data_IF_636647035185
#
_entry.id   IF_636647035185
#
_cell.length_a   1.000
_cell.length_b   1.000
_cell.length_c   1.000
_cell.angle_alpha   90.00
_cell.angle_beta   90.00
_cell.angle_gamma   90.00
#
_symmetry.space_group_name_H-M   'P 1'
#
loop_
_entity.id
_entity.type
_entity.pdbx_description
1 polymer ?
#
# COMPACT_ATOMS: atom_id res chain seq x y z
N UNK A 1 -18.87 -17.59 -2.23
CA UNK A 1 -17.70 -16.58 -1.78
C UNK A 1 -18.90 -15.68 -0.74
N UNK A 2 -17.68 -15.35 0.22
CA UNK A 2 -18.10 -14.59 1.40
C UNK A 2 -17.45 -13.29 1.93
N UNK A 3 -18.39 -12.53 2.16
CA UNK A 3 -17.97 -10.93 2.25
C UNK A 3 -17.46 -10.60 3.60
N UNK A 4 -16.59 -10.01 4.09
CA UNK A 4 -16.19 -9.86 5.21
C UNK A 4 -16.54 -8.38 5.66
N UNK A 5 -16.51 -7.41 4.65
CA UNK A 5 -17.20 -6.14 5.01
C UNK A 5 -17.24 -5.35 3.36
N UNK A 6 -18.38 -4.65 3.82
CA UNK A 6 -18.81 -3.77 2.37
C UNK A 6 -19.48 -2.44 2.95
N UNK A 7 -19.31 -2.55 4.12
CA UNK A 7 -19.95 -0.92 4.54
C UNK A 7 -19.18 -0.21 5.54
N UNK A 8 -18.67 1.18 6.07
CA UNK A 8 -18.17 1.99 6.78
C UNK A 8 -19.46 2.86 7.22
N UNK A 9 -19.97 3.08 8.58
CA UNK A 9 -21.07 3.76 9.16
C UNK A 9 -21.91 3.90 8.21
N UNK A 10 -22.61 2.16 7.73
CA UNK A 10 -23.75 2.21 6.95
C UNK A 10 -23.78 2.64 5.38
N UNK A 11 -22.90 3.02 5.05
CA UNK A 11 -22.72 3.35 3.45
C UNK A 11 -21.47 2.73 3.03
N UNK A 12 -22.06 2.20 2.04
CA UNK A 12 -21.12 1.47 1.05
C UNK A 12 -19.59 1.77 1.21
N UNK A 13 -18.51 0.88 1.20
CA UNK A 13 -16.84 1.19 0.43
C UNK A 13 -17.04 1.63 -0.93
N UNK A 14 -16.26 1.93 -1.44
CA UNK A 14 -16.20 2.75 -2.95
C UNK A 14 -15.20 1.40 -3.56
N UNK A 15 -13.88 1.19 -4.11
CA UNK A 15 -13.37 0.38 -4.49
C UNK A 15 -11.87 0.12 -3.93
N UNK A 16 -11.86 -0.69 -2.73
CA UNK A 16 -10.78 -1.27 -2.23
C UNK A 16 -9.75 -1.96 -3.46
N UNK A 17 -8.90 -1.56 -3.00
CA UNK A 17 -7.14 -1.62 -4.00
C UNK A 17 -6.21 -3.08 -3.24
N UNK A 18 -5.68 -1.97 -2.48
CA UNK A 18 -4.42 -3.26 -1.50
C UNK A 18 -4.88 -3.57 -0.26
N UNK A 19 -4.16 -4.52 0.48
CA UNK A 19 -4.06 -4.61 1.94
C UNK A 19 -3.05 -5.09 2.45
N UNK A 20 -3.29 -5.28 3.84
CA UNK A 20 -2.54 -5.86 4.36
C UNK A 20 -3.13 -6.28 5.89
N UNK A 21 -2.82 -7.47 6.44
CA UNK A 21 -3.05 -7.96 7.88
C UNK A 21 -2.01 -8.46 8.75
N UNK A 22 -2.67 -7.92 9.75
CA UNK A 22 -2.18 -7.52 11.13
C UNK A 22 -2.08 -9.41 11.91
N UNK A 23 -1.34 -9.52 12.91
CA UNK A 23 -1.26 -10.68 13.36
C UNK A 23 -2.79 -11.15 14.49
N UNK A 24 -3.25 -10.08 14.71
CA UNK A 24 -4.80 -10.26 15.01
C UNK A 24 -5.61 -10.92 14.43
N UNK A 25 -5.45 -10.63 12.74
CA UNK A 25 -6.54 -11.07 12.03
C UNK A 25 -7.03 -9.96 10.93
N UNK A 26 -7.06 -8.65 11.54
CA UNK A 26 -7.54 -7.83 11.09
C UNK A 26 -6.76 -7.05 9.95
N UNK A 27 -7.71 -7.02 8.99
CA UNK A 27 -7.33 -6.67 7.57
C UNK A 27 -7.47 -4.87 7.47
N UNK A 28 -6.35 -4.52 7.01
CA UNK A 28 -6.08 -3.19 6.56
C UNK A 28 -6.60 -3.10 5.17
N UNK A 29 -6.85 -2.20 4.65
CA UNK A 29 -7.26 -2.01 2.63
C UNK A 29 -7.41 -0.68 2.75
N UNK A 30 -6.49 -0.02 1.35
CA UNK A 30 -6.71 0.80 0.93
C UNK A 30 -8.29 1.27 0.15
N UNK A 31 -9.34 2.15 0.43
CA UNK A 31 -10.30 2.37 -0.52
C UNK A 31 -10.32 3.40 -1.16
N UNK A 32 -10.72 3.63 -2.36
CA UNK A 32 -10.12 4.87 -3.15
C UNK A 32 -11.96 5.11 -3.57
N UNK A 33 -12.23 6.78 -3.51
CA UNK A 33 -13.14 7.19 -4.60
C UNK A 33 -12.56 6.85 -6.07
N UNK A 34 -13.66 6.18 -6.30
CA UNK A 34 -13.28 5.89 -7.74
C UNK A 34 -12.97 6.91 -9.05
N UNK A 35 -12.12 7.00 -10.04
CA UNK A 35 -11.66 7.97 -10.98
C UNK A 35 -12.86 7.91 -11.86
N UNK A 36 -14.10 7.16 -12.18
CA UNK A 36 -14.99 7.17 -13.12
C UNK A 36 -16.24 5.99 -12.55
N UNK A 37 -16.63 7.11 -11.29
CA UNK A 37 -18.11 5.98 -10.76
C UNK A 37 -19.11 7.42 -10.30
N UNK A 38 -20.06 6.92 -10.66
CA UNK A 38 -21.34 7.80 -10.95
C UNK A 38 -21.80 7.53 -9.35
N UNK A 39 -22.10 6.08 -8.45
CA UNK A 39 -22.69 6.33 -7.33
C UNK A 39 -21.70 6.45 -5.97
N UNK A 40 -20.88 6.77 -5.58
CA UNK A 40 -19.70 7.64 -4.83
C UNK A 40 -20.55 6.77 -2.97
N UNK A 41 -19.68 6.19 -2.63
CA UNK A 41 -19.92 5.19 -1.09
C UNK A 41 -20.02 6.10 -0.07
N UNK A 42 -18.90 5.91 0.31
CA UNK A 42 -18.22 7.07 1.10
C UNK A 42 -17.68 8.32 0.19
N UNK A 43 -17.50 8.83 0.95
CA UNK A 43 -17.33 10.50 0.63
C UNK A 43 -15.80 10.91 0.02
N UNK A 44 -14.90 9.92 0.97
CA UNK A 44 -13.47 10.33 1.26
C UNK A 44 -12.79 8.63 0.98
N UNK A 45 -11.92 9.08 0.13
CA UNK A 45 -10.73 7.78 0.07
C UNK A 45 -9.73 7.79 1.36
N UNK A 46 -9.61 6.04 1.83
CA UNK A 46 -9.15 6.27 3.03
C UNK A 46 -8.76 4.83 3.39
N UNK A 47 -7.57 5.00 4.01
CA UNK A 47 -7.20 3.18 4.90
C UNK A 47 -8.32 2.93 5.72
N UNK A 48 -9.10 1.49 5.82
CA UNK A 48 -10.17 0.82 6.25
C UNK A 48 -9.39 -0.17 7.01
N UNK A 49 -9.62 -0.70 8.15
CA UNK A 49 -9.63 -1.86 8.56
C UNK A 49 -10.98 -2.81 9.08
N UNK A 50 -10.76 -3.86 8.58
CA UNK A 50 -11.91 -4.46 8.98
C UNK A 50 -11.50 -5.62 10.21
N UNK A 51 -12.09 -5.06 11.53
CA UNK A 51 -11.50 -6.16 12.53
C UNK A 51 -11.94 -7.38 13.15
N UNK A 52 -11.79 -8.54 12.92
CA UNK A 52 -12.48 -9.32 13.21
C UNK A 52 -13.07 -9.65 15.13
N UNK A 53 -14.45 -9.97 14.75
CA UNK A 53 -15.66 -9.90 16.16
C UNK A 53 -15.47 -10.99 17.02
N UNK A 54 -16.19 -11.00 18.06
CA UNK A 54 -16.03 -12.80 18.87
C UNK A 54 -16.92 -13.93 18.32
N UNK A 55 -18.61 -13.08 17.10
CA UNK A 55 -19.18 -13.63 16.69
C UNK A 55 -18.58 -14.16 15.25
N UNK A 56 -17.39 -14.30 15.12
CA UNK A 56 -16.82 -14.55 13.68
C UNK A 56 -17.23 -12.90 12.53
N UNK A 57 -17.82 -12.31 13.11
CA UNK A 57 -18.14 -11.37 12.03
C UNK A 57 -16.84 -10.56 12.00
N UNK A 58 -16.72 -8.93 11.12
CA UNK A 58 -16.10 -7.97 11.19
C UNK A 58 -16.43 -6.68 11.39
N UNK A 59 -15.78 -5.39 11.58
CA UNK A 59 -16.27 -4.35 11.94
C UNK A 59 -15.40 -3.73 11.18
N UNK A 60 -16.11 -2.76 10.12
CA UNK A 60 -14.99 -1.94 9.67
C UNK A 60 -14.65 -0.71 10.41
N UNK A 61 -13.88 0.16 10.01
CA UNK A 61 -13.26 0.98 11.16
C UNK A 61 -12.02 1.87 10.56
N UNK A 62 -12.63 3.40 9.87
CA UNK A 62 -11.76 4.15 9.33
C UNK A 62 -10.08 4.27 9.75
N UNK A 63 -9.25 4.48 9.05
CA UNK A 63 -8.14 4.49 9.90
C UNK A 63 -7.34 5.74 9.35
N UNK A 64 -7.26 6.15 8.47
CA UNK A 64 -6.62 7.59 8.08
C UNK A 64 -7.55 8.63 7.90
N UNK A 65 -7.52 9.80 7.56
CA UNK A 65 -7.99 10.90 7.20
C UNK A 65 -7.74 12.43 6.65
N UNK A 66 -6.53 11.98 5.80
CA UNK A 66 -5.72 13.24 5.19
C UNK A 66 -5.09 12.31 3.74
N UNK A 67 -5.65 10.87 3.75
CA UNK A 67 -5.57 10.88 2.39
C UNK A 67 -6.98 10.92 1.14
N UNK A 68 -6.30 11.05 0.18
CA UNK A 68 -6.83 11.51 -1.09
C UNK A 68 -7.04 10.61 -2.10
N UNK A 69 -5.74 9.17 -2.17
CA UNK A 69 -6.27 8.41 -3.08
C UNK A 69 -4.67 7.59 -2.74
N UNK A 70 -5.04 6.62 -1.71
CA UNK A 70 -3.78 5.87 -0.96
C UNK A 70 -4.24 4.23 -1.99
N UNK A 71 -2.79 3.72 -1.69
CA UNK A 71 -2.96 2.99 -2.71
C UNK A 71 -2.19 1.67 -1.16
N UNK A 72 -0.95 0.87 -1.71
CA UNK A 72 0.13 0.08 -1.46
C UNK A 72 0.07 0.61 -0.06
N UNK A 73 -0.11 -0.58 1.20
CA UNK A 73 0.24 -0.49 2.25
C UNK A 73 0.81 -1.62 3.03
N UNK A 74 1.55 -1.49 3.81
CA UNK A 74 2.66 -2.63 4.72
C UNK A 74 2.43 -1.98 6.12
N UNK A 75 2.63 -3.14 7.15
CA UNK A 75 3.03 -2.88 8.19
C UNK A 75 4.83 -3.21 8.55
N UNK A 76 5.45 -2.27 9.41
CA UNK A 76 6.44 -2.30 9.58
C UNK A 76 6.59 -4.23 10.35
N UNK A 77 7.77 -4.51 10.85
CA UNK A 77 8.20 -6.22 11.23
C UNK A 77 7.36 -6.10 12.62
N UNK A 78 7.42 -5.10 13.46
CA UNK A 78 6.88 -5.10 14.61
C UNK A 78 5.67 -4.25 14.77
N UNK A 79 4.73 -4.14 13.72
CA UNK A 79 3.34 -3.57 13.75
C UNK A 79 3.01 -2.38 14.14
N UNK A 80 4.38 -1.41 14.65
CA UNK A 80 4.30 0.09 14.70
C UNK A 80 4.22 1.34 14.45
N UNK A 81 4.15 0.63 12.84
CA UNK A 81 4.27 1.33 11.79
C UNK A 81 3.16 1.10 10.72
N UNK A 82 2.37 1.46 10.20
CA UNK A 82 1.57 1.57 9.32
C UNK A 82 2.50 2.31 8.12
N UNK A 83 2.87 1.67 6.87
CA UNK A 83 3.45 2.56 5.65
C UNK A 83 2.30 2.61 4.63
N UNK A 84 1.85 3.61 4.48
CA UNK A 84 1.04 3.93 3.24
C UNK A 84 0.95 4.69 1.99
N UNK A 85 1.22 4.33 0.94
CA UNK A 85 1.61 5.43 -0.13
C UNK A 85 0.22 6.13 -0.50
N UNK A 86 0.73 7.02 -0.67
CA UNK A 86 -0.92 8.32 -0.92
C UNK A 86 -0.10 8.39 -2.61
N UNK A 87 -1.03 8.22 -3.64
CA UNK A 87 -0.43 8.11 -4.52
C UNK A 87 -1.32 8.58 -5.58
N UNK A 88 -1.96 10.05 -5.00
CA UNK A 88 -3.09 10.77 -6.38
C UNK A 88 -2.12 11.67 -7.17
N UNK A 89 -2.14 11.46 -8.26
CA UNK A 89 -1.47 11.77 -9.62
C UNK A 89 -2.21 13.04 -10.05
N UNK A 90 -3.48 13.91 -9.34
CA UNK A 90 -4.64 15.57 -9.27
C UNK A 90 -3.14 16.08 -9.49
N UNK A 91 -2.79 17.01 -10.26
CA UNK A 91 -2.67 18.21 -10.11
C UNK A 91 -2.77 19.18 -8.68
N UNK A 92 -1.44 19.28 -7.95
CA UNK A 92 -1.64 19.89 -6.57
C UNK A 92 -2.21 18.66 -5.25
N UNK A 93 -2.34 17.69 -5.77
CA UNK A 93 -2.13 16.50 -4.54
C UNK A 93 -1.09 15.94 -4.61
N UNK A 94 -1.07 15.33 -3.24
CA UNK A 94 0.13 14.39 -2.95
C UNK A 94 0.61 13.42 -3.09
N UNK A 95 1.85 13.07 -3.71
CA UNK A 95 2.87 11.78 -4.05
C UNK A 95 3.54 11.11 -2.64
N UNK A 96 3.49 10.50 -1.46
CA UNK A 96 4.07 10.06 -0.78
C UNK A 96 4.30 9.19 -0.19
N UNK A 97 5.36 8.43 -0.06
CA UNK A 97 5.33 7.07 1.47
C UNK A 97 5.21 7.81 3.04
N UNK A 98 4.20 7.15 3.46
CA UNK A 98 3.66 7.72 4.76
C UNK A 98 4.52 6.98 5.59
N UNK A 99 4.37 7.34 6.77
CA UNK A 99 4.45 6.55 7.97
C UNK A 99 3.50 7.04 8.90
N UNK A 100 2.77 5.96 9.42
CA UNK A 100 1.93 6.47 10.76
C UNK A 100 2.02 5.49 11.78
N UNK A 101 2.63 6.26 13.12
CA UNK A 101 2.97 5.20 14.30
C UNK A 101 1.33 4.65 14.65
N UNK A 102 1.21 3.57 14.76
CA UNK A 102 0.09 2.30 15.18
C UNK A 102 0.05 2.43 16.86
N UNK A 103 -1.39 3.02 17.10
CA UNK A 103 -1.32 2.66 18.63
C UNK A 103 -1.70 1.49 19.09
N UNK A 104 -2.00 1.49 20.29
CA UNK A 104 -2.22 -0.17 21.15
C UNK A 104 -3.89 -0.12 20.76
N UNK A 105 -4.84 1.00 20.55
CA UNK A 105 -6.04 1.12 20.02
C UNK A 105 -6.31 0.27 18.09
N UNK A 106 -5.32 0.04 17.77
CA UNK A 106 -5.04 0.61 16.48
C UNK A 106 -5.36 1.66 15.34
N UNK A 107 -5.79 2.75 16.14
CA UNK A 107 -6.03 4.13 15.51
C UNK A 107 -4.32 4.60 15.15
N UNK A 108 -4.33 5.40 14.26
CA UNK A 108 -3.17 6.30 13.91
C UNK A 108 -2.65 7.61 14.06
N UNK A 109 -1.34 7.12 15.00
CA UNK A 109 -0.56 8.95 15.01
C UNK A 109 -0.87 9.42 13.91
N UNK A 110 0.06 11.07 13.73
CA UNK A 110 0.31 11.91 12.93
C UNK A 110 1.51 11.02 11.78
N UNK A 111 1.08 11.20 10.67
CA UNK A 111 2.21 10.36 10.20
C UNK A 111 3.21 11.41 9.86
N UNK A 112 4.22 10.57 9.17
CA UNK A 112 5.89 11.19 8.78
C UNK A 112 5.99 11.07 7.35
N UNK A 113 5.98 12.15 6.95
CA UNK A 113 6.25 12.01 5.05
C UNK A 113 8.26 11.24 4.84
N UNK A 114 8.00 9.89 4.86
CA UNK A 114 9.32 9.48 4.75
C UNK A 114 9.93 9.57 3.27
N UNK A 115 9.21 10.08 2.15
CA UNK A 115 9.46 10.40 0.64
C UNK A 115 8.17 11.04 0.04
N UNK A 116 8.87 11.96 -0.64
CA UNK A 116 7.77 13.13 -1.25
C UNK A 116 8.34 12.58 -3.09
N UNK A 117 7.74 12.49 -3.61
CA UNK A 117 8.02 11.75 -5.18
C UNK A 117 7.69 13.60 -6.06
N UNK A 118 7.26 14.25 -5.53
CA UNK A 118 7.00 15.54 -5.80
C UNK A 118 6.07 15.48 -7.42
N UNK A 119 6.52 15.89 -8.58
CA UNK A 119 5.61 15.85 -9.66
C UNK A 119 5.51 14.44 -10.38
N UNK A 120 6.45 13.15 -9.73
CA UNK A 120 6.84 11.89 -10.62
C UNK A 120 5.63 11.06 -10.20
N UNK A 121 5.29 10.17 -10.31
CA UNK A 121 4.52 8.84 -10.22
C UNK A 121 4.83 8.61 -8.74
N UNK A 122 4.10 8.52 -7.69
CA UNK A 122 4.05 7.71 -6.39
C UNK A 122 4.46 6.59 -6.63
N UNK A 123 4.15 5.63 -5.54
CA UNK A 123 4.24 4.12 -5.14
C UNK A 123 2.63 3.57 -5.73
N UNK A 124 2.61 2.94 -6.21
CA UNK A 124 1.54 1.85 -6.36
C UNK A 124 1.90 0.54 -5.11
N UNK A 125 1.72 -0.50 -5.52
CA UNK A 125 2.17 -1.61 -4.46
C UNK A 125 3.46 -1.26 -3.97
N UNK A 126 4.03 -2.07 -3.33
CA UNK A 126 4.86 -2.47 -2.41
C UNK A 126 5.02 -3.62 -1.39
N UNK A 127 6.51 -4.08 -1.29
CA UNK A 127 6.35 -5.08 0.14
C UNK A 127 7.70 -4.97 0.59
N UNK A 128 8.09 -6.17 1.82
CA UNK A 128 8.81 -5.49 3.24
C UNK A 128 9.41 -6.28 2.79
N UNK A 129 11.40 -6.33 2.93
CA UNK A 129 12.93 -7.42 3.25
C UNK A 129 12.32 -7.73 4.41
N UNK A 130 13.16 -8.47 4.79
CA UNK A 130 13.94 -9.05 6.01
C UNK A 130 14.54 -8.59 6.69
N UNK A 131 15.38 -7.28 6.13
CA UNK A 131 15.64 -5.95 6.81
C UNK A 131 15.38 -5.01 6.94
N UNK A 132 14.14 -4.92 6.64
CA UNK A 132 12.89 -3.98 6.88
C UNK A 132 13.40 -2.51 5.73
N UNK A 133 13.86 -3.26 4.53
CA UNK A 133 13.75 -2.30 3.57
C UNK A 133 12.09 -1.99 2.63
N UNK A 134 11.88 -1.19 2.05
CA UNK A 134 10.78 -1.31 1.26
C UNK A 134 11.08 -1.28 -0.04
N UNK A 135 10.24 -2.07 -1.14
CA UNK A 135 10.80 -2.28 -1.96
C UNK A 135 9.13 -2.27 -2.90
N UNK A 136 9.07 -1.10 -3.50
CA UNK A 136 7.60 -0.45 -4.43
C UNK A 136 8.27 -0.58 -5.86
N UNK A 137 6.84 -0.40 -6.71
CA UNK A 137 6.62 -0.49 -7.48
C UNK A 137 6.12 0.92 -7.93
N UNK A 138 7.48 2.14 -8.31
CA UNK A 138 7.37 3.14 -8.89
C UNK A 138 7.33 3.89 -10.17
N UNK A 139 7.02 5.50 -10.67
CA UNK A 139 7.26 5.65 -11.54
C UNK A 139 6.53 4.96 -13.03
N UNK A 140 6.27 5.61 -13.99
CA UNK A 140 5.34 5.59 -15.18
C UNK A 140 5.91 5.96 -16.65
N UNK A 141 5.82 5.99 -17.61
CA UNK A 141 6.24 6.56 -18.81
C UNK A 141 6.21 8.00 -19.56
N UNK A 142 5.29 8.61 -18.42
CA UNK A 142 4.87 10.22 -18.73
C UNK A 142 5.07 11.07 -17.16
N UNK A 143 6.26 10.17 -16.54
CA UNK A 143 5.80 11.12 -15.00
C UNK A 143 7.08 10.40 -14.18
N UNK A 144 8.16 10.77 -14.02
CA UNK A 144 9.27 9.88 -13.46
C UNK A 144 10.37 9.42 -14.51
N UNK A 145 11.48 8.90 -13.79
CA UNK A 145 12.51 7.85 -14.90
C UNK A 145 11.79 6.91 -15.81
N UNK A 146 10.59 6.61 -15.63
CA UNK A 146 10.02 4.78 -16.72
C UNK A 146 9.70 4.17 -15.46
N UNK A 147 8.93 3.50 -15.56
CA UNK A 147 8.80 2.23 -14.58
C UNK A 147 10.21 1.36 -13.60
N UNK A 148 9.97 1.53 -12.64
CA UNK A 148 10.71 1.20 -11.81
C UNK A 148 10.34 0.30 -10.62
N UNK A 149 11.62 -0.44 -10.21
CA UNK A 149 11.63 -0.93 -8.81
C UNK A 149 12.42 -0.09 -7.35
N UNK A 150 11.96 0.32 -6.95
CA UNK A 150 12.48 1.30 -6.06
C UNK A 150 12.51 1.22 -4.87
N UNK A 151 13.98 0.79 -4.29
CA UNK A 151 14.41 0.16 -2.43
C UNK A 151 14.17 1.43 -1.57
N UNK A 152 13.52 1.57 -1.32
CA UNK A 152 13.90 2.81 0.36
C UNK A 152 14.37 1.65 1.68
N UNK A 153 15.45 2.27 2.13
CA UNK A 153 15.45 2.05 3.54
C UNK A 153 14.28 2.52 4.88
N UNK A 154 14.58 1.98 5.97
CA UNK A 154 13.43 2.31 6.73
C UNK A 154 12.99 3.72 6.99
N UNK A 155 13.97 4.62 6.62
CA UNK A 155 13.65 5.93 7.05
C UNK A 155 13.39 6.75 5.77
N UNK A 156 13.15 6.22 4.29
CA UNK A 156 12.77 6.33 3.52
C UNK A 156 13.63 6.93 2.23
N UNK A 157 14.99 6.83 2.90
CA UNK A 157 15.51 7.31 1.58
C UNK A 157 16.29 5.89 0.44
N UNK A 158 15.79 6.50 -0.94
CA UNK A 158 15.88 5.74 -1.67
C UNK A 158 17.74 5.07 -1.68
N UNK A 159 17.92 3.86 -1.68
CA UNK A 159 19.49 3.61 -1.77
C UNK A 159 19.61 2.60 -2.95
N UNK A 160 18.23 1.71 -3.52
CA UNK A 160 18.52 1.54 -4.55
C UNK A 160 17.55 1.89 -5.87
N UNK A 161 17.29 1.37 -7.34
CA UNK A 161 16.38 1.91 -8.49
C UNK A 161 17.00 1.10 -9.37
N UNK A 162 16.25 0.19 -9.77
CA UNK A 162 16.37 -1.21 -10.76
C UNK A 162 14.51 -0.54 -11.77
N UNK A 163 15.04 0.03 -13.50
CA UNK A 163 14.50 -0.42 -14.21
C UNK A 163 13.60 -1.55 -14.42
N UNK A 164 12.28 -1.50 -14.74
CA UNK A 164 11.52 -2.70 -14.96
C UNK A 164 11.47 -2.59 -16.64
N UNK A 165 10.79 -4.10 -17.24
CA UNK A 165 10.67 -3.92 -18.91
C UNK A 165 8.99 -3.05 -19.55
N UNK A 166 8.58 -3.78 -17.96
CA UNK A 166 7.08 -2.98 -17.95
C UNK A 166 7.25 -1.51 -17.91
N UNK A 167 5.92 -0.71 -18.46
CA UNK A 167 6.18 1.12 -18.20
C UNK A 167 5.67 1.19 -17.26
N UNK A 168 5.03 0.35 -16.68
CA UNK A 168 3.83 0.63 -14.94
C UNK A 168 3.68 -0.83 -14.46
N UNK A 169 4.55 -0.89 -13.88
CA UNK A 169 4.63 -1.83 -11.98
C UNK A 169 3.51 -1.27 -11.19
N UNK A 170 2.80 -2.44 -10.70
CA UNK A 170 2.11 -2.25 -10.23
C UNK A 170 2.15 -2.52 -8.58
N UNK A 171 2.62 -4.00 -8.62
CA UNK A 171 2.81 -4.52 -7.26
C UNK A 171 3.85 -5.29 -7.40
N UNK A 172 4.34 -6.20 -5.96
CA UNK A 172 5.46 -6.74 -6.08
C UNK A 172 5.67 -6.99 -4.46
N UNK A 173 6.21 -8.85 -4.28
CA UNK A 173 6.49 -9.56 -3.52
C UNK A 173 7.32 -10.81 -3.52
N UNK A 174 8.02 -11.07 -2.55
CA UNK A 174 9.20 -11.68 -2.61
C UNK A 174 8.45 -13.63 -2.36
N UNK A 175 8.98 -14.18 -3.05
CA UNK A 175 8.95 -15.69 -2.76
C UNK A 175 10.54 -16.15 -2.51
N UNK A 176 10.55 -16.48 -1.44
CA UNK A 176 12.12 -16.94 -1.08
C UNK A 176 13.40 -15.39 -1.56
N UNK A 177 14.30 -15.64 -2.35
CA UNK A 177 15.29 -14.37 -2.63
C UNK A 177 14.59 -14.21 -4.22
N UNK A 178 13.54 -14.13 -5.04
CA UNK A 178 12.69 -14.24 -5.57
C UNK A 178 12.16 -12.94 -5.98
N UNK A 179 11.75 -11.51 -6.57
CA UNK A 179 11.01 -11.12 -6.50
C UNK A 179 10.12 -10.71 -8.17
N UNK A 180 9.07 -11.19 -7.76
CA UNK A 180 8.22 -11.52 -8.43
C UNK A 180 7.11 -9.60 -8.58
N UNK A 181 6.60 -9.29 -9.56
CA UNK A 181 6.41 -7.92 -10.26
C UNK A 181 5.08 -8.33 -10.83
N UNK A 182 3.90 -7.47 -10.46
CA UNK A 182 3.18 -7.11 -11.34
C UNK A 182 3.30 -5.90 -12.48
N UNK A 183 2.44 -5.85 -13.32
CA UNK A 183 2.03 -4.49 -14.48
C UNK A 183 0.88 -4.26 -14.57
N UNK A 184 0.54 -2.75 -14.92
CA UNK A 184 -0.78 -2.55 -15.23
C UNK A 184 -0.80 -3.27 -16.92
N UNK A 185 -0.27 -3.62 -17.44
CA UNK A 185 -0.29 -4.11 -19.16
C UNK A 185 -0.24 -5.81 -18.66
N UNK A 186 -0.64 -6.23 -18.07
CA UNK A 186 -0.78 -7.72 -17.11
C UNK A 186 0.67 -8.47 -17.51
N UNK A 187 1.63 -8.42 -17.32
CA UNK A 187 2.91 -9.08 -16.64
C UNK A 187 3.11 -9.73 -15.50
N UNK A 188 3.27 -10.50 -15.13
CA UNK A 188 4.62 -11.60 -14.43
C UNK A 188 5.59 -11.60 -14.56
N UNK A 189 6.31 -10.49 -13.45
CA UNK A 189 7.73 -10.31 -14.07
C UNK A 189 8.46 -10.86 -12.66
N UNK A 190 9.97 -11.50 -13.23
CA UNK A 190 10.55 -12.17 -11.83
C UNK A 190 11.96 -11.81 -11.75
N UNK A 191 12.40 -11.35 -10.95
CA UNK A 191 13.59 -10.88 -10.63
C UNK A 191 14.32 -11.96 -9.46
N UNK A 192 14.89 -12.68 -10.00
CA UNK A 192 15.67 -14.03 -9.65
C UNK A 192 17.10 -13.16 -8.52
N UNK A 193 17.46 -14.46 -7.57
CA UNK A 193 18.35 -14.04 -6.80
C UNK A 193 19.02 -12.65 -6.12
N UNK A 194 17.65 -12.05 -5.82
CA UNK A 194 17.75 -10.38 -5.81
C UNK A 194 18.86 -10.21 -4.49
N UNK A 195 19.34 -11.39 -3.74
CA UNK A 195 20.08 -11.15 -2.52
C UNK A 195 19.63 -10.44 -1.34
N UNK A 196 17.78 -10.36 -1.45
CA UNK A 196 17.01 -10.08 -0.30
C UNK A 196 16.26 -11.18 -0.24
N UNK A 197 15.35 -11.29 0.71
CA UNK A 197 14.07 -11.82 0.94
C UNK A 197 13.21 -11.12 1.86
N UNK A 198 11.97 -11.46 1.80
CA UNK A 198 10.47 -10.60 2.03
C UNK A 198 10.25 -11.20 3.72
N UNK A 199 9.95 -10.39 3.99
CA UNK A 199 9.13 -10.52 5.49
C UNK A 199 7.50 -10.92 5.20
N UNK A 200 7.07 -12.03 5.35
CA UNK A 200 5.86 -12.40 5.44
C UNK A 200 5.09 -12.28 6.67
N UNK A 201 4.39 -11.25 6.36
CA UNK A 201 3.25 -10.30 7.22
C UNK A 201 2.28 -11.65 7.93
N UNK A 202 1.52 -12.17 7.42
CA UNK A 202 0.56 -13.01 7.86
C UNK A 202 0.44 -14.61 6.56
N UNK A 203 -0.26 -15.44 7.33
CA UNK A 203 0.36 -16.34 8.36
C UNK A 203 1.71 -16.65 8.91
N UNK A 204 2.04 -15.94 9.76
CA UNK A 204 3.46 -16.39 10.63
C UNK A 204 3.17 -17.65 11.69
#
# INVERSE_FOLDING_TARGET
>A
MTTIVDRLDGRRINSPNDLAITPSGAIYFSDRVGDVEPNVGIDHSSIISAEPQEDGSYKAIRRTFDTTMPNGLLFSKDYKTLYVAQSDYRPNEKRELRAYPVKHDGSLGTYEVLHDFGPHRGIDGMTLSSEGHIIACTGWEISGPGGMITIFDPKGRIIQTHPTPALRPTNCTFAGEDLYVTSIEGHLLVAHDTGMTGHLLWPN
#
